data_IF_683323604252
#
_entry.id   IF_683323604252
#
_cell.length_a   1.000
_cell.length_b   1.000
_cell.length_c   1.000
_cell.angle_alpha   90.00
_cell.angle_beta   90.00
_cell.angle_gamma   90.00
#
_symmetry.space_group_name_H-M   'P 1'
#
loop_
_entity.id
_entity.type
_entity.pdbx_description
1 polymer ?
#
# COMPACT_ATOMS: atom_id res chain seq x y z
N UNK A 1 -22.79 25.57 6.51
CA UNK A 1 -23.77 24.47 6.81
C UNK A 1 -23.56 23.73 7.83
N UNK A 2 -24.24 23.95 9.20
CA UNK A 2 -24.14 22.92 10.59
C UNK A 2 -25.09 21.32 10.18
N UNK A 3 -24.19 20.32 10.97
CA UNK A 3 -24.97 19.12 11.41
C UNK A 3 -26.01 18.53 10.32
N UNK A 4 -26.35 18.16 9.58
CA UNK A 4 -26.61 16.89 9.44
C UNK A 4 -26.33 15.43 9.19
N UNK A 5 -25.71 15.19 10.03
CA UNK A 5 -25.06 13.93 10.44
C UNK A 5 -26.06 12.77 10.87
N UNK A 6 -25.80 11.55 10.02
CA UNK A 6 -26.55 10.41 10.41
C UNK A 6 -25.87 10.19 12.11
N UNK A 7 -27.05 9.92 13.00
CA UNK A 7 -26.51 9.18 14.42
C UNK A 7 -25.65 8.33 13.83
N UNK A 8 -26.01 6.90 13.40
CA UNK A 8 -24.96 6.18 13.36
C UNK A 8 -23.89 6.00 12.76
N UNK A 9 -23.07 6.71 11.97
CA UNK A 9 -22.02 6.90 11.24
C UNK A 9 -20.95 8.42 11.33
N UNK A 10 -19.91 8.18 11.09
CA UNK A 10 -19.27 9.30 11.01
C UNK A 10 -17.76 9.25 9.78
N UNK A 11 -17.78 9.78 8.84
CA UNK A 11 -16.32 10.07 8.17
C UNK A 11 -15.10 10.05 8.03
N UNK A 12 -14.38 9.97 9.57
CA UNK A 12 -13.35 10.47 9.62
C UNK A 12 -12.86 10.15 11.29
N UNK A 13 -12.20 9.34 11.51
CA UNK A 13 -11.57 9.71 13.07
C UNK A 13 -11.24 10.42 13.24
N UNK A 14 -11.39 11.29 14.82
CA UNK A 14 -9.76 12.22 15.08
C UNK A 14 -8.67 12.12 15.10
N UNK A 15 -7.89 11.39 13.83
CA UNK A 15 -6.84 11.21 14.26
C UNK A 15 -6.17 11.11 12.85
N UNK A 16 -4.97 11.92 12.16
CA UNK A 16 -4.42 11.62 10.83
C UNK A 16 -3.53 10.40 11.11
N UNK A 17 -2.89 9.96 9.98
CA UNK A 17 -2.56 8.39 9.76
C UNK A 17 -1.05 8.63 9.29
N UNK A 18 -0.71 10.11 8.93
CA UNK A 18 0.47 10.30 8.29
C UNK A 18 0.54 8.78 7.14
N UNK A 19 0.04 8.87 6.03
CA UNK A 19 0.23 8.32 4.77
C UNK A 19 1.08 8.89 3.92
N UNK A 20 1.74 8.24 3.03
CA UNK A 20 2.50 9.20 1.76
C UNK A 20 1.66 10.41 1.16
N UNK A 21 0.36 9.90 1.21
CA UNK A 21 -0.96 11.43 0.39
C UNK A 21 -0.59 12.43 1.05
N UNK A 22 0.16 12.60 2.91
CA UNK A 22 0.07 13.41 3.87
C UNK A 22 1.32 14.38 3.12
N UNK A 23 2.22 14.23 2.30
CA UNK A 23 3.70 15.01 2.32
C UNK A 23 3.16 15.30 1.32
N UNK A 24 3.35 16.86 1.52
CA UNK A 24 2.90 18.17 0.92
C UNK A 24 3.39 17.88 -1.06
N UNK A 25 1.90 17.82 -2.18
CA UNK A 25 2.13 17.24 -3.19
C UNK A 25 2.53 18.48 -4.20
N UNK A 26 3.69 18.48 -4.24
CA UNK A 26 3.99 19.27 -5.54
C UNK A 26 2.73 19.17 -6.96
N UNK A 27 2.67 19.70 -6.62
CA UNK A 27 1.60 19.98 -7.94
C UNK A 27 2.29 19.07 -9.63
N UNK A 28 1.64 17.76 -9.69
CA UNK A 28 2.23 17.61 -11.47
C UNK A 28 1.15 18.16 -12.07
N UNK A 29 2.50 19.21 -12.64
CA UNK A 29 1.91 19.91 -13.99
C UNK A 29 0.73 19.28 -14.65
N UNK A 30 -0.21 19.89 -14.51
CA UNK A 30 -1.65 19.86 -15.45
C UNK A 30 -1.24 20.57 -16.41
N UNK A 31 -0.21 20.12 -17.58
CA UNK A 31 0.00 20.98 -18.90
C UNK A 31 -1.88 20.89 -19.37
N UNK A 32 -2.33 21.98 -19.18
CA UNK A 32 -3.22 22.21 -20.11
C UNK A 32 -2.98 22.87 -21.33
N UNK A 33 -3.08 22.27 -22.48
CA UNK A 33 -3.34 22.88 -23.96
C UNK A 33 -4.00 22.40 -24.36
N UNK A 34 -4.98 23.24 -25.07
CA UNK A 34 -6.25 23.09 -25.79
C UNK A 34 -6.22 21.99 -26.53
N UNK A 35 -7.65 21.66 -26.27
CA UNK A 35 -8.54 20.68 -27.39
C UNK A 35 -8.54 21.12 -28.53
N UNK A 36 -7.92 20.19 -29.61
CA UNK A 36 -8.20 20.15 -31.21
C UNK A 36 -8.93 19.23 -31.64
N UNK A 37 -9.25 18.72 -31.62
CA UNK A 37 -10.54 17.48 -32.24
C UNK A 37 -9.17 17.02 -33.76
N UNK A 38 -8.57 16.04 -33.83
CA UNK A 38 -8.26 15.77 -35.06
C UNK A 38 -9.13 15.10 -35.88
N UNK A 39 -9.48 15.26 -37.02
CA UNK A 39 -10.61 14.23 -38.16
C UNK A 39 -9.44 13.56 -38.84
N UNK A 40 -9.30 12.50 -38.33
CA UNK A 40 -8.84 11.15 -39.65
C UNK A 40 -9.27 9.79 -38.41
N UNK A 41 -9.82 8.91 -39.24
CA UNK A 41 -10.43 7.76 -38.44
C UNK A 41 -9.06 6.96 -39.10
N UNK A 42 -8.30 6.27 -37.39
CA UNK A 42 -8.18 5.50 -37.25
C UNK A 42 -8.59 4.42 -36.98
N UNK A 43 -9.34 3.08 -38.23
CA UNK A 43 -9.71 1.84 -37.64
C UNK A 43 -9.79 1.41 -36.39
N UNK A 44 -8.97 1.47 -35.30
CA UNK A 44 -9.09 0.61 -34.55
C UNK A 44 -8.61 1.73 -33.23
N UNK A 45 -9.32 2.22 -32.91
CA UNK A 45 -9.35 3.03 -31.84
C UNK A 45 -9.87 1.87 -30.32
N UNK A 46 -9.94 0.83 -30.32
CA UNK A 46 -10.49 0.13 -29.48
C UNK A 46 -9.00 -0.95 -29.38
N UNK A 47 -8.66 -1.40 -30.13
CA UNK A 47 -7.14 -1.80 -30.08
C UNK A 47 -6.23 -1.15 -29.34
N UNK A 48 -6.07 0.28 -29.94
CA UNK A 48 -5.32 1.12 -29.51
C UNK A 48 -5.15 1.01 -28.13
N UNK A 49 -6.76 0.85 -26.90
CA UNK A 49 -7.28 1.52 -25.89
C UNK A 49 -6.66 0.08 -25.23
N UNK A 50 -7.04 -0.96 -25.48
CA UNK A 50 -6.49 -2.16 -25.02
C UNK A 50 -5.05 -2.34 -24.91
N UNK A 51 -4.29 -2.06 -25.91
CA UNK A 51 -2.80 -2.02 -25.78
C UNK A 51 -2.36 -0.48 -24.66
N UNK A 52 -3.06 0.25 -24.72
CA UNK A 52 -2.48 1.53 -23.42
C UNK A 52 -2.99 1.19 -22.33
N UNK A 53 -3.85 0.51 -22.08
CA UNK A 53 -4.89 0.01 -20.68
C UNK A 53 -3.67 -1.07 -19.84
N UNK A 54 -2.60 -1.85 -21.15
CA UNK A 54 -2.19 -2.52 -20.10
C UNK A 54 -0.74 -2.13 -19.93
N UNK A 55 -0.57 -1.09 -20.55
CA UNK A 55 0.88 -0.20 -20.39
C UNK A 55 1.17 0.08 -18.33
N UNK A 56 2.13 0.31 -18.16
CA UNK A 56 2.40 0.56 -16.82
C UNK A 56 3.01 2.03 -16.99
N UNK A 57 2.28 2.52 -15.59
CA UNK A 57 2.26 3.96 -15.61
C UNK A 57 3.18 5.01 -15.72
N UNK A 58 4.41 4.57 -15.78
CA UNK A 58 5.28 4.99 -16.29
C UNK A 58 5.09 4.88 -17.94
N UNK A 59 5.37 4.15 -18.30
CA UNK A 59 5.15 3.50 -19.85
C UNK A 59 3.89 4.45 -20.67
N UNK A 60 3.20 3.91 -19.93
CA UNK A 60 1.71 5.09 -20.53
C UNK A 60 1.91 6.39 -20.44
N UNK A 61 2.40 7.32 -19.66
CA UNK A 61 2.53 8.78 -19.15
C UNK A 61 3.78 8.81 -20.23
N UNK A 62 4.80 8.31 -20.43
CA UNK A 62 6.18 8.37 -21.65
C UNK A 62 5.09 8.72 -22.96
N UNK A 63 4.59 7.49 -22.86
CA UNK A 63 3.92 7.36 -24.72
C UNK A 63 2.90 8.70 -24.15
N UNK A 64 2.08 9.24 -23.86
CA UNK A 64 1.58 10.05 -23.76
C UNK A 64 2.43 11.41 -24.06
N UNK A 65 3.29 11.78 -23.82
CA UNK A 65 4.34 12.83 -23.79
C UNK A 65 4.87 13.13 -25.06
N UNK A 66 4.76 12.12 -26.18
CA UNK A 66 5.55 11.50 -27.84
C UNK A 66 5.29 13.07 -28.37
N UNK A 67 3.92 13.10 -28.93
CA UNK A 67 3.44 14.01 -29.81
C UNK A 67 1.83 14.51 -29.03
N UNK A 68 1.20 15.38 -29.15
CA UNK A 68 -0.55 16.03 -28.93
C UNK A 68 -1.31 14.97 -29.50
N UNK A 69 -1.02 14.22 -30.55
CA UNK A 69 -1.89 13.12 -30.76
C UNK A 69 -1.89 11.93 -29.97
N UNK A 70 -0.65 11.79 -29.52
CA UNK A 70 -0.38 10.34 -28.37
C UNK A 70 -0.93 11.05 -27.13
N UNK A 71 -1.34 12.39 -26.64
CA UNK A 71 -1.28 12.97 -25.38
C UNK A 71 -3.10 12.83 -25.87
N UNK A 72 -3.76 12.81 -26.59
CA UNK A 72 -4.91 12.89 -27.07
C UNK A 72 -5.55 11.82 -26.75
N UNK A 73 -5.08 10.46 -27.59
CA UNK A 73 -5.38 9.43 -27.16
C UNK A 73 -5.08 8.65 -26.12
N UNK A 74 -4.33 8.95 -25.46
CA UNK A 74 -4.28 8.50 -23.79
C UNK A 74 -5.28 9.36 -23.27
N UNK A 75 -5.66 10.60 -23.24
CA UNK A 75 -6.46 11.24 -22.43
C UNK A 75 -8.28 10.93 -22.85
N UNK A 76 -8.83 9.85 -24.19
CA UNK A 76 -9.82 9.36 -24.22
C UNK A 76 -10.11 8.31 -23.80
N UNK A 77 -8.67 7.46 -23.17
CA UNK A 77 -8.99 6.28 -22.18
C UNK A 77 -9.86 6.62 -20.99
N UNK A 78 -10.88 5.74 -20.96
CA UNK A 78 -11.72 6.10 -19.83
C UNK A 78 -11.04 5.95 -18.50
N UNK A 79 -10.28 4.85 -18.47
CA UNK A 79 -9.49 4.44 -17.00
C UNK A 79 -8.70 5.33 -16.62
N UNK A 80 -7.47 5.65 -17.97
CA UNK A 80 -6.73 6.81 -17.27
C UNK A 80 -7.53 8.36 -17.18
N UNK A 81 -8.67 8.31 -18.04
CA UNK A 81 -9.28 9.66 -17.52
C UNK A 81 -9.97 9.38 -15.82
N UNK A 82 -10.41 8.43 -15.49
CA UNK A 82 -10.50 7.90 -13.94
C UNK A 82 -9.84 8.28 -13.25
N UNK A 83 -8.64 7.53 -13.13
CA UNK A 83 -7.50 7.84 -12.71
C UNK A 83 -7.48 9.03 -12.12
N UNK A 84 -6.73 9.90 -13.07
CA UNK A 84 -5.85 11.45 -12.99
C UNK A 84 -7.11 12.12 -12.71
N UNK A 85 -8.80 11.92 -12.92
CA UNK A 85 -9.58 12.40 -11.97
C UNK A 85 -10.01 12.52 -10.80
N UNK A 86 -9.90 11.35 -10.14
CA UNK A 86 -10.37 10.71 -8.75
C UNK A 86 -9.24 10.46 -7.93
N UNK A 87 -7.82 10.42 -8.49
CA UNK A 87 -7.20 9.62 -7.81
C UNK A 87 -5.38 9.92 -7.46
N UNK A 88 -5.46 11.59 -8.37
CA UNK A 88 -4.38 12.11 -8.67
C UNK A 88 -2.96 11.89 -7.37
N UNK A 89 -3.62 11.83 -6.13
CA UNK A 89 -3.00 11.39 -5.07
C UNK A 89 -1.96 9.68 -5.65
N UNK A 90 -2.79 9.25 -5.82
CA UNK A 90 -2.63 7.73 -5.90
C UNK A 90 -1.51 7.75 -6.93
N UNK A 91 -1.77 8.78 -8.32
CA UNK A 91 -0.50 8.72 -9.31
C UNK A 91 0.83 9.02 -8.59
N UNK A 92 0.68 10.41 -8.16
CA UNK A 92 1.94 11.19 -7.62
C UNK A 92 2.95 9.60 -7.02
N UNK A 93 1.95 9.23 -6.16
CA UNK A 93 2.40 8.41 -4.91
C UNK A 93 2.94 7.32 -5.66
N UNK A 94 3.04 6.45 -6.64
CA UNK A 94 3.10 5.86 -7.53
C UNK A 94 5.03 6.05 -7.71
N UNK A 95 4.71 7.45 -8.61
CA UNK A 95 5.92 8.04 -9.08
C UNK A 95 6.38 8.55 -8.23
N UNK A 96 6.45 9.32 -6.98
CA UNK A 96 7.39 8.97 -5.96
C UNK A 96 8.02 8.36 -4.99
N UNK A 97 7.44 7.02 -5.24
CA UNK A 97 8.13 6.09 -4.42
C UNK A 97 8.83 5.08 -5.51
N UNK A 98 8.38 4.97 -6.88
CA UNK A 98 9.24 4.74 -7.97
C UNK A 98 8.23 3.32 -8.30
N UNK A 99 7.19 2.98 -7.78
CA UNK A 99 6.50 1.74 -7.72
C UNK A 99 5.43 1.24 -9.50
N UNK A 100 5.65 2.60 -9.93
CA UNK A 100 4.41 2.60 -10.97
C UNK A 100 5.10 1.14 -12.56
N UNK A 101 6.30 0.85 -12.72
CA UNK A 101 6.91 -0.03 -13.45
C UNK A 101 6.04 -1.83 -13.19
N UNK A 102 5.21 -1.61 -11.68
CA UNK A 102 4.10 -3.18 -11.31
C UNK A 102 3.16 -2.71 -11.91
N UNK A 103 2.56 -1.44 -12.15
CA UNK A 103 1.89 -1.06 -11.87
C UNK A 103 1.02 -1.20 -13.24
N UNK A 104 0.24 -1.46 -13.91
CA UNK A 104 -0.76 -1.32 -15.31
C UNK A 104 -1.97 0.08 -15.20
N UNK A 105 -1.93 0.36 -16.00
CA UNK A 105 -3.33 1.12 -16.30
C UNK A 105 -4.56 0.73 -15.74
N UNK A 106 -4.84 -0.22 -16.22
CA UNK A 106 -5.64 -1.67 -15.98
C UNK A 106 -5.73 -2.33 -14.17
N UNK A 107 -4.91 -2.57 -14.15
CA UNK A 107 -4.75 -2.75 -12.82
C UNK A 107 -4.80 -1.80 -11.41
N UNK A 108 -4.64 -0.01 -11.62
CA UNK A 108 -5.20 0.33 -10.90
C UNK A 108 -6.16 0.90 -10.77
N UNK A 109 -7.05 0.93 -12.09
CA UNK A 109 -8.67 1.31 -12.61
C UNK A 109 -8.67 0.29 -11.67
N UNK A 110 -9.08 -1.13 -11.96
CA UNK A 110 -9.59 -2.42 -11.38
C UNK A 110 -9.45 -2.09 -9.94
N UNK A 111 -8.36 -1.53 -9.10
CA UNK A 111 -8.01 -1.70 -7.40
C UNK A 111 -8.89 -0.55 -7.03
N UNK A 112 -9.35 0.85 -7.75
CA UNK A 112 -9.80 1.98 -7.79
C UNK A 112 -11.28 1.18 -7.44
N UNK A 113 -11.77 0.74 -8.72
CA UNK A 113 -13.24 0.27 -8.78
C UNK A 113 -13.42 -0.95 -8.26
N UNK A 114 -12.92 -1.74 -6.80
CA UNK A 114 -12.80 -2.14 -5.87
C UNK A 114 -13.16 -1.98 -4.95
N UNK A 115 -14.21 -1.83 -3.98
CA UNK A 115 -14.28 -1.49 -2.70
C UNK A 115 -13.59 -2.01 -1.51
N UNK A 116 -13.57 -3.59 -1.53
CA UNK A 116 -12.83 -4.55 -0.68
C UNK A 116 -11.70 -4.75 -0.42
N UNK A 117 -11.31 -5.27 0.57
CA UNK A 117 -9.75 -5.15 1.56
C UNK A 117 -9.27 -6.86 1.30
N UNK A 118 -8.24 -6.90 0.18
CA UNK A 118 -7.66 -7.89 -0.37
C UNK A 118 -7.47 -9.16 0.76
N UNK A 119 -7.20 -8.40 2.13
CA UNK A 119 -6.94 -9.19 3.18
C UNK A 119 -7.94 -10.06 4.01
N UNK A 120 -9.35 -9.45 4.02
CA UNK A 120 -10.33 -9.42 5.05
C UNK A 120 -12.07 -9.45 4.10
N UNK A 121 -12.08 -8.55 3.28
CA UNK A 121 -13.50 -8.10 2.61
C UNK A 121 -14.04 -6.91 3.29
N UNK A 122 -13.13 -6.67 4.41
CA UNK A 122 -13.61 -4.78 4.98
C UNK A 122 -13.82 -3.83 3.69
N UNK A 123 -14.49 -2.83 4.09
CA UNK A 123 -13.90 -1.91 3.28
C UNK A 123 -12.58 -1.51 3.12
N UNK A 124 -11.71 -1.61 2.00
CA UNK A 124 -10.44 -1.75 1.62
C UNK A 124 -10.50 0.14 1.50
N UNK A 125 -10.11 1.11 2.40
CA UNK A 125 -10.26 2.30 2.02
C UNK A 125 -8.56 3.10 1.80
N UNK A 126 -7.67 1.97 1.38
CA UNK A 126 -6.27 2.81 1.04
C UNK A 126 -5.71 1.72 0.14
N UNK A 127 -4.81 2.26 -0.74
CA UNK A 127 -3.93 1.04 -1.77
C UNK A 127 -2.49 1.42 -0.95
N UNK A 128 -1.88 -0.20 -0.99
CA UNK A 128 -0.65 -0.55 -0.63
C UNK A 128 0.25 -0.19 -2.20
N UNK A 129 0.92 0.67 -2.21
CA UNK A 129 1.26 0.81 -3.70
C UNK A 129 2.56 0.38 -4.55
N UNK A 130 3.63 -0.84 -3.52
CA UNK A 130 3.98 -1.62 -3.77
C UNK A 130 3.44 -2.55 -5.04
N UNK A 131 2.62 -3.18 -4.77
CA UNK A 131 2.13 -4.10 -5.73
C UNK A 131 0.53 -3.69 -5.08
N UNK A 132 0.32 -2.53 -5.53
CA UNK A 132 -1.35 -2.32 -6.05
C UNK A 132 -2.39 -2.78 -5.30
N UNK A 133 -2.02 -3.01 -4.15
CA UNK A 133 -3.60 -3.60 -3.33
C UNK A 133 -4.17 -3.25 -2.91
N UNK A 134 -5.74 -3.30 -2.65
CA UNK A 134 -7.11 -2.31 -1.77
C UNK A 134 -5.89 -3.43 -0.55
N UNK A 135 -6.60 -2.57 0.67
CA UNK A 135 -6.92 -2.65 1.97
C UNK A 135 -7.04 -2.20 2.82
N UNK A 136 -7.49 -2.41 4.28
CA UNK A 136 -8.15 -1.50 5.09
C UNK A 136 -7.26 -1.19 6.41
N UNK A 137 -7.00 -0.17 6.58
CA UNK A 137 -6.46 -0.03 7.76
C UNK A 137 -6.16 -1.36 9.28
N UNK A 138 -6.55 -2.05 9.29
CA UNK A 138 -6.42 -3.21 10.64
C UNK A 138 -5.72 -3.82 9.54
N UNK A 139 -5.45 -4.17 8.65
CA UNK A 139 -4.60 -5.26 7.69
C UNK A 139 -3.19 -4.68 7.22
N UNK A 140 -3.25 -3.48 6.90
CA UNK A 140 -1.80 -3.33 6.45
C UNK A 140 -0.81 -2.85 7.76
N UNK A 141 -1.45 -2.32 9.28
CA UNK A 141 -1.07 -2.33 9.90
C UNK A 141 -0.52 -3.48 11.04
N UNK A 142 -1.23 -4.36 10.63
CA UNK A 142 -0.81 -5.65 11.43
C UNK A 142 -0.29 -7.04 10.55
N UNK A 143 -0.85 -7.11 9.26
CA UNK A 143 -0.49 -8.26 8.64
C UNK A 143 1.26 -7.75 7.91
N UNK A 144 2.03 -9.05 8.16
CA UNK A 144 3.55 -8.97 7.74
C UNK A 144 3.55 -8.89 6.22
N UNK A 145 2.87 -9.21 5.47
CA UNK A 145 3.13 -8.64 3.80
C UNK A 145 2.89 -7.38 3.37
N UNK A 146 1.97 -6.70 4.57
CA UNK A 146 2.51 -5.35 3.95
C UNK A 146 3.14 -4.10 5.15
N UNK A 147 4.10 -4.86 5.37
CA UNK A 147 5.45 -4.21 6.46
C UNK A 147 6.44 -4.88 5.17
N UNK A 148 7.15 -3.60 4.22
CA UNK A 148 8.27 -3.70 3.08
C UNK A 148 9.45 -4.00 3.78
N UNK A 149 10.31 -5.08 3.58
CA UNK A 149 11.80 -5.30 3.80
C UNK A 149 12.67 -4.46 3.37
N UNK A 150 13.93 -4.01 4.30
CA UNK A 150 14.96 -3.70 3.68
C UNK A 150 15.42 -4.71 3.19
N UNK A 151 15.96 -4.58 2.15
CA UNK A 151 17.01 -5.97 0.91
C UNK A 151 17.94 -6.46 2.24
N UNK A 152 18.39 -6.58 3.06
CA UNK A 152 19.46 -7.34 3.87
C UNK A 152 18.24 -7.86 4.78
N UNK A 153 17.09 -7.65 4.94
CA UNK A 153 16.05 -7.94 5.84
C UNK A 153 15.66 -9.64 4.89
N UNK A 154 15.33 -8.95 3.89
CA UNK A 154 14.84 -10.45 2.82
C UNK A 154 15.60 -11.20 2.36
N UNK A 155 17.08 -10.71 2.53
CA UNK A 155 18.35 -11.93 1.95
C UNK A 155 18.19 -12.80 3.39
N UNK A 156 17.85 -11.71 4.57
CA UNK A 156 18.38 -12.90 6.02
C UNK A 156 17.59 -13.97 6.34
N UNK A 157 15.74 -12.90 5.62
CA UNK A 157 14.42 -13.79 5.97
C UNK A 157 14.31 -14.92 5.06
N UNK A 158 14.96 -14.84 4.05
CA UNK A 158 13.93 -15.74 2.77
C UNK A 158 15.52 -16.22 2.03
N UNK A 159 16.79 -16.09 2.42
CA UNK A 159 17.46 -16.43 1.57
C UNK A 159 17.96 -15.96 0.51
N UNK A 160 17.39 -14.81 0.05
CA UNK A 160 17.41 -14.10 -1.42
C UNK A 160 18.91 -13.48 -1.38
N UNK A 161 19.59 -13.94 -2.35
CA UNK A 161 20.54 -12.74 -3.65
C UNK A 161 20.51 -11.58 -3.83
N UNK A 162 21.27 -10.93 -3.90
CA UNK A 162 20.71 -9.46 -4.74
C UNK A 162 20.71 -9.89 -6.21
N UNK A 163 20.68 -10.77 -6.99
CA UNK A 163 19.80 -10.94 -8.35
C UNK A 163 18.72 -11.10 -8.23
N UNK A 164 17.76 -11.89 -7.04
CA UNK A 164 16.94 -12.48 -6.85
C UNK A 164 15.89 -11.15 -6.64
N UNK A 165 16.40 -9.94 -5.42
CA UNK A 165 15.89 -8.91 -5.12
C UNK A 165 15.85 -7.66 -6.34
N UNK A 166 16.59 -7.31 -7.49
CA UNK A 166 16.75 -6.78 -8.28
C UNK A 166 14.94 -6.68 -9.31
N UNK A 167 14.80 -8.17 -9.17
CA UNK A 167 13.49 -8.42 -10.31
C UNK A 167 12.13 -8.26 -8.99
N UNK A 168 12.05 -8.18 -8.11
CA UNK A 168 11.22 -7.80 -6.79
C UNK A 168 10.43 -6.93 -6.90
N UNK A 169 9.52 -6.35 -6.68
CA UNK A 169 8.48 -4.94 -6.60
C UNK A 169 8.98 -4.11 -5.24
N UNK A 170 9.44 -3.43 -5.93
CA UNK A 170 10.38 -2.51 -5.09
C UNK A 170 10.22 -1.11 -5.07
N UNK A 171 10.69 -0.18 -4.29
CA UNK A 171 10.06 1.27 -3.71
C UNK A 171 11.16 2.02 -3.50
N UNK A 172 11.19 3.52 -3.29
CA UNK A 172 11.94 3.86 -2.74
C UNK A 172 11.53 5.33 -1.59
N UNK A 173 11.48 5.22 -0.07
CA UNK A 173 11.26 5.66 0.57
C UNK A 173 10.84 7.21 0.23
N UNK A 174 10.51 8.51 1.04
CA UNK A 174 10.12 9.67 0.79
C UNK A 174 10.57 10.04 2.41
N UNK A 175 11.03 10.99 2.81
CA UNK A 175 11.98 11.13 4.32
C UNK A 175 10.34 12.15 3.98
N UNK A 176 9.69 11.95 5.88
CA UNK A 176 8.61 12.42 6.03
C UNK A 176 8.09 11.88 7.53
N UNK A 177 6.96 12.69 8.16
CA UNK A 177 6.75 11.98 8.82
C UNK A 177 5.42 10.90 8.71
N UNK A 178 5.63 9.82 9.58
CA UNK A 178 5.03 8.80 9.27
C UNK A 178 4.12 7.87 10.25
N UNK A 179 2.67 7.12 9.95
CA UNK A 179 1.77 6.75 11.01
C UNK A 179 1.33 7.67 11.81
N UNK A 180 0.28 6.91 12.91
CA UNK A 180 -0.42 8.13 13.38
C UNK A 180 0.41 8.53 15.05
N UNK A 181 1.90 8.25 15.22
CA UNK A 181 2.73 8.60 16.14
C UNK A 181 3.62 9.57 15.81
N UNK A 182 3.68 9.72 14.16
CA UNK A 182 4.27 11.65 13.70
C UNK A 182 5.64 10.70 13.67
N UNK A 183 6.18 9.57 13.32
CA UNK A 183 7.93 8.62 13.46
C UNK A 183 8.35 9.53 12.18
N UNK A 184 9.09 10.31 12.62
CA UNK A 184 10.27 10.66 10.92
C UNK A 184 10.90 9.61 10.65
N UNK A 185 10.95 9.61 9.17
CA UNK A 185 11.45 8.70 8.70
C UNK A 185 12.67 9.95 7.91
N UNK A 186 14.01 10.05 8.23
CA UNK A 186 14.88 11.00 7.36
C UNK A 186 15.90 10.22 6.41
N UNK A 187 15.94 8.90 6.28
CA UNK A 187 16.81 8.65 4.88
C UNK A 187 15.50 7.63 3.73
N UNK A 188 16.20 7.78 2.69
CA UNK A 188 15.98 7.39 1.46
C UNK A 188 15.97 5.44 1.61
N UNK A 189 15.18 4.58 2.14
CA UNK A 189 15.50 3.69 1.73
C UNK A 189 15.31 3.02 0.42
N UNK A 190 15.96 1.82 0.36
CA UNK A 190 14.99 1.10 -0.59
C UNK A 190 14.11 -0.40 0.08
N UNK A 191 13.13 -0.38 0.15
CA UNK A 191 12.21 -1.26 0.49
C UNK A 191 11.71 -2.34 -0.75
N UNK A 192 11.39 -3.64 -0.17
CA UNK A 192 10.76 -4.84 -0.76
C UNK A 192 9.52 -5.25 -0.34
N UNK A 193 9.15 -5.21 -1.39
CA UNK A 193 7.46 -6.05 -0.77
C UNK A 193 7.81 -7.15 -0.31
N UNK A 194 7.67 -7.33 1.02
CA UNK A 194 7.06 -8.79 1.94
C UNK A 194 7.01 -10.21 1.00
N UNK A 195 5.70 -10.05 0.64
CA UNK A 195 5.08 -11.44 -0.09
C UNK A 195 5.56 -11.45 -1.42
N UNK A 196 6.21 -10.74 -1.89
CA UNK A 196 6.60 -10.95 -3.41
C UNK A 196 8.32 -11.87 -2.85
N UNK A 197 8.94 -11.00 -2.06
CA UNK A 197 10.08 -11.90 -1.14
C UNK A 197 9.78 -12.99 -1.06
N UNK A 198 8.89 -13.34 0.11
CA UNK A 198 8.82 -14.66 0.79
C UNK A 198 8.13 -15.65 -0.66
N UNK A 199 7.23 -15.23 -1.28
CA UNK A 199 7.08 -16.51 -2.62
C UNK A 199 8.43 -16.62 -3.08
N UNK A 200 9.42 -15.66 -3.85
CA UNK A 200 10.80 -15.57 -4.09
C UNK A 200 11.68 -16.92 -3.22
N UNK A 201 11.51 -16.45 -2.03
CA UNK A 201 12.70 -17.53 -1.14
C UNK A 201 11.99 -18.86 -1.42
N UNK A 202 10.50 -19.19 -1.40
CA UNK A 202 9.65 -20.28 -1.25
C UNK A 202 10.15 -21.18 -2.53
N UNK A 203 9.70 -20.16 -3.56
CA UNK A 203 10.48 -21.06 -4.85
C UNK A 203 11.87 -21.54 -5.00
N UNK A 204 12.96 -20.68 -4.19
CA UNK A 204 14.50 -21.30 -4.70
C UNK A 204 14.55 -22.36 -3.60
N UNK A 205 13.95 -22.22 -2.88
CA UNK A 205 14.24 -23.89 -1.64
C UNK A 205 12.92 -24.55 -1.55
N UNK A 206 12.29 -24.79 -2.64
CA UNK A 206 11.17 -25.22 -2.25
C UNK A 206 10.10 -25.47 -1.63
N UNK A 207 10.30 -24.97 -0.21
CA UNK A 207 9.25 -24.78 0.10
C UNK A 207 9.41 -23.86 1.56
N UNK A 208 8.49 -23.59 2.53
CA UNK A 208 9.03 -22.68 3.50
C UNK A 208 9.75 -23.21 4.52
N UNK A 209 9.42 -24.43 4.97
CA UNK A 209 10.49 -24.90 5.89
C UNK A 209 11.63 -24.81 5.70
N UNK A 210 12.19 -25.94 4.34
CA UNK A 210 13.42 -25.26 3.50
C UNK A 210 13.77 -24.21 3.36
N UNK A 211 13.17 -22.85 3.36
CA UNK A 211 13.68 -21.89 3.23
C UNK A 211 14.09 -21.33 4.45
N UNK A 212 13.14 -21.57 5.50
CA UNK A 212 13.63 -21.31 7.38
C UNK A 212 14.72 -22.10 7.71
N UNK A 213 14.54 -23.11 7.60
CA UNK A 213 16.06 -23.80 7.48
C UNK A 213 17.51 -23.31 7.03
N UNK A 214 17.20 -23.07 5.69
CA UNK A 214 18.81 -22.46 4.85
C UNK A 214 18.76 -21.09 5.83
N UNK A 215 17.72 -20.19 5.90
CA UNK A 215 17.96 -18.68 6.72
C UNK A 215 18.22 -18.92 8.34
N UNK A 216 17.99 -19.89 8.75
CA UNK A 216 18.98 -20.54 9.83
C UNK A 216 20.34 -20.85 9.93
N UNK A 217 20.46 -21.98 9.44
CA UNK A 217 21.78 -22.00 8.76
C UNK A 217 22.75 -21.35 8.14
N UNK A 218 22.07 -20.49 7.40
CA UNK A 218 23.29 -19.25 7.07
C UNK A 218 23.26 -18.39 8.29
N UNK A 219 22.42 -17.99 9.39
CA UNK A 219 22.76 -17.38 10.31
C UNK A 219 23.87 -17.77 11.12
N UNK A 220 23.47 -18.94 11.89
CA UNK A 220 24.31 -19.87 12.29
C UNK A 220 25.97 -19.81 11.76
N UNK A 221 26.32 -20.08 10.52
CA UNK A 221 27.15 -19.62 10.05
C UNK A 221 27.77 -18.56 10.07
N UNK A 222 27.06 -17.12 10.05
CA UNK A 222 27.80 -16.33 10.01
C UNK A 222 27.92 -15.56 11.42
N UNK A 223 27.10 -15.95 12.59
CA UNK A 223 27.31 -15.84 13.69
C UNK A 223 28.50 -16.47 14.11
N UNK A 224 29.37 -18.01 13.54
CA UNK A 224 30.13 -18.49 14.23
C UNK A 224 31.23 -18.09 13.94
N UNK A 225 31.43 -17.44 12.48
CA UNK A 225 32.62 -16.76 11.56
C UNK A 225 32.43 -15.07 12.58
N UNK A 226 31.53 -14.51 13.03
CA UNK A 226 31.53 -13.19 13.93
C UNK A 226 32.53 -14.26 15.13
N UNK A 227 32.20 -14.74 15.97
CA UNK A 227 32.35 -15.15 17.29
C UNK A 227 34.08 -15.96 16.99
N UNK A 228 34.35 -16.26 16.06
CA UNK A 228 35.53 -16.51 15.72
C UNK A 228 37.12 -15.43 15.10
N UNK A 229 35.69 -14.64 14.53
CA UNK A 229 37.25 -12.64 14.58
C UNK A 229 37.08 -12.62 15.96
N UNK A 230 36.21 -12.69 16.52
CA UNK A 230 35.84 -11.60 17.98
C UNK A 230 36.70 -12.49 18.91
N UNK A 231 37.02 -13.61 18.72
CA UNK A 231 38.17 -15.03 19.71
C UNK A 231 39.38 -14.53 18.98
N UNK A 232 39.82 -13.82 17.87
CA UNK A 232 40.81 -13.18 17.13
C UNK A 232 41.43 -12.38 17.68
N UNK A 233 40.33 -11.31 18.05
CA UNK A 233 40.36 -9.63 18.16
C UNK A 233 41.17 -9.85 19.44
N UNK A 234 42.68 -8.97 19.40
CA UNK A 234 43.15 -8.60 21.27
C UNK A 234 43.04 -7.34 21.25
N UNK A 235 42.21 -7.16 22.89
CA UNK A 235 41.91 -5.74 22.94
C UNK A 235 43.25 -4.65 23.24
N UNK A 236 43.22 -3.92 22.80
CA UNK A 236 43.93 -2.91 22.03
C UNK A 236 44.94 -2.75 20.43
N UNK A 237 44.20 -3.41 19.35
CA UNK A 237 44.58 -3.57 18.42
C UNK A 237 43.94 -2.59 17.55
N UNK A 238 44.66 -1.74 16.81
CA UNK A 238 44.29 -0.83 16.23
C UNK A 238 43.18 -0.89 14.87
N UNK A 239 42.69 -2.48 14.60
CA UNK A 239 41.75 -2.74 13.84
C UNK A 239 40.36 -2.15 14.48
N UNK A 240 39.40 -1.86 14.09
CA UNK A 240 38.02 -1.80 14.47
C UNK A 240 37.34 -3.04 14.74
N UNK A 241 36.40 -2.80 16.02
CA UNK A 241 35.94 -4.31 16.39
C UNK A 241 34.86 -4.93 15.55
N UNK A 242 34.79 -6.31 15.51
CA UNK A 242 33.90 -6.52 14.44
C UNK A 242 32.92 -6.45 15.17
N UNK A 243 31.93 -6.24 13.52
CA UNK A 243 30.95 -6.10 14.09
C UNK A 243 29.70 -7.49 13.95
N UNK A 244 28.62 -7.51 15.15
CA UNK A 244 27.89 -8.51 15.31
C UNK A 244 26.88 -8.53 13.69
N UNK A 245 26.55 -9.54 13.54
CA UNK A 245 25.67 -9.99 12.30
C UNK A 245 24.67 -9.87 12.74
N UNK A 246 23.53 -8.77 12.20
CA UNK A 246 21.95 -8.98 12.60
C UNK A 246 21.32 -10.40 12.84
N UNK A 247 20.83 -10.85 13.73
CA UNK A 247 20.03 -12.57 14.25
C UNK A 247 18.35 -12.09 14.05
N UNK A 248 18.12 -10.85 14.88
CA UNK A 248 16.45 -11.22 15.09
C UNK A 248 16.14 -9.38 14.06
N UNK A 249 15.08 -9.56 14.19
CA UNK A 249 14.25 -8.55 13.55
C UNK A 249 13.64 -7.85 14.25
N UNK A 250 14.13 -6.51 13.89
CA UNK A 250 13.10 -5.37 14.29
C UNK A 250 11.93 -5.09 14.61
N UNK A 251 12.04 -4.91 16.02
CA UNK A 251 10.45 -4.66 16.41
C UNK A 251 9.60 -3.89 15.68
N UNK A 252 8.56 -4.29 15.60
CA UNK A 252 7.36 -3.80 14.23
C UNK A 252 7.07 -2.41 14.79
N UNK A 253 5.77 -2.76 16.32
CA UNK A 253 5.11 -2.19 16.97
C UNK A 253 4.03 -1.68 15.77
N UNK A 254 3.47 -2.46 14.84
CA UNK A 254 2.59 -2.22 14.31
C UNK A 254 1.88 -1.35 13.90
N UNK A 255 0.79 -0.28 13.92
CA UNK A 255 0.33 0.61 14.01
C UNK A 255 1.77 2.10 13.88
N UNK A 256 2.38 1.77 14.82
CA UNK A 256 3.56 3.32 15.03
C UNK A 256 4.84 2.89 14.11
N UNK A 257 4.65 1.62 13.47
CA UNK A 257 5.79 1.48 12.25
C UNK A 257 5.77 2.68 10.93
N UNK A 258 6.91 3.25 10.87
CA UNK A 258 6.62 4.08 9.11
C UNK A 258 6.73 3.28 8.26
N UNK A 259 7.64 2.75 8.46
CA UNK A 259 7.91 1.32 6.92
C UNK A 259 6.33 0.48 6.76
N UNK A 260 5.28 0.72 7.44
CA UNK A 260 3.71 0.21 7.43
C UNK A 260 3.20 1.62 6.19
N UNK A 261 3.57 2.63 6.76
CA UNK A 261 3.21 3.87 6.10
C UNK A 261 3.47 4.43 4.81
N UNK A 262 4.23 4.29 4.59
CA UNK A 262 5.00 5.10 3.84
C UNK A 262 5.12 4.81 2.42
N UNK A 263 4.37 3.41 1.99
CA UNK A 263 3.93 2.91 0.58
C UNK A 263 1.95 2.81 0.43
N UNK A 264 1.42 3.90 1.57
CA UNK A 264 0.07 3.44 1.53
C UNK A 264 -0.36 4.93 1.56
N UNK A 265 -1.69 5.16 0.82
CA UNK A 265 -2.12 6.39 -0.07
C UNK A 265 -3.64 5.80 0.35
N UNK A 266 -4.44 6.78 0.92
CA UNK A 266 -6.05 6.80 0.86
C UNK A 266 -6.44 6.67 -0.40
N UNK A 267 -7.27 5.93 -0.61
CA UNK A 267 -7.87 6.14 -2.19
C UNK A 267 -9.53 5.68 -1.88
N UNK A 268 -10.51 6.36 -3.00
CA UNK A 268 -11.63 6.64 -2.66
C UNK A 268 -12.03 5.09 -4.01
N UNK A 269 -13.54 4.32 -3.08
CA UNK A 269 -13.65 3.34 -4.48
C UNK A 269 -14.46 3.92 -5.55
N UNK A 270 -14.34 4.05 -6.61
CA UNK A 270 -14.80 4.82 -7.36
C UNK A 270 -15.90 3.54 -8.30
N UNK A 271 -17.21 3.71 -8.28
CA UNK A 271 -17.96 3.31 -8.48
C UNK A 271 -18.33 3.49 -10.08
N UNK A 272 -18.36 2.87 -10.90
CA UNK A 272 -18.54 2.34 -12.34
C UNK A 272 -19.76 3.22 -12.85
N UNK A 273 -20.73 3.07 -12.32
CA UNK A 273 -21.96 3.77 -12.40
C UNK A 273 -22.52 4.85 -11.93
N UNK A 274 -21.78 5.12 -10.31
CA UNK A 274 -22.41 6.03 -9.77
C UNK A 274 -21.67 7.38 -9.97
N UNK A 275 -21.88 9.03 -10.33
CA UNK A 275 -21.08 9.81 -10.09
C UNK A 275 -20.08 10.43 -8.89
N UNK A 276 -20.67 9.76 -7.77
CA UNK A 276 -19.94 9.98 -6.25
C UNK A 276 -18.53 8.98 -6.36
N UNK A 277 -17.61 9.54 -5.46
CA UNK A 277 -16.79 8.33 -4.89
C UNK A 277 -16.81 8.54 -3.53
N UNK A 278 -16.70 7.14 -3.14
CA UNK A 278 -17.40 6.45 -2.02
C UNK A 278 -15.70 6.20 -1.04
N UNK A 279 -16.11 6.74 -0.06
CA UNK A 279 -14.55 6.68 0.59
C UNK A 279 -14.44 5.77 2.13
N UNK A 280 -16.19 5.24 2.20
CA UNK A 280 -16.38 4.74 3.73
C UNK A 280 -16.43 5.14 4.60
N UNK A 281 -17.54 4.67 5.96
CA UNK A 281 -17.77 5.38 6.62
C UNK A 281 -17.46 4.61 7.89
N UNK A 282 -17.36 5.23 9.42
CA UNK A 282 -17.27 4.41 10.36
C UNK A 282 -18.51 4.51 10.81
N UNK A 283 -18.57 3.06 12.30
CA UNK A 283 -20.19 2.91 12.62
C UNK A 283 -19.64 3.60 13.80
N UNK A 284 -20.78 4.89 14.52
CA UNK A 284 -20.92 5.66 15.41
C UNK A 284 -21.06 4.63 17.05
N UNK A 285 -21.32 4.28 16.74
CA UNK A 285 -20.86 2.95 18.57
C UNK A 285 -19.67 2.19 18.32
N UNK A 286 -19.17 2.04 17.52
CA UNK A 286 -17.63 1.50 17.57
C UNK A 286 -16.54 1.94 17.75
N UNK A 287 -16.80 3.68 17.98
CA UNK A 287 -15.76 4.79 18.72
C UNK A 287 -15.04 4.36 19.84
N UNK A 288 -15.41 3.71 20.94
CA UNK A 288 -14.52 3.30 21.69
C UNK A 288 -14.18 1.85 21.67
N UNK A 289 -14.62 1.43 20.89
CA UNK A 289 -13.83 -0.27 20.56
C UNK A 289 -12.08 -0.26 20.00
N UNK A 290 -11.26 -0.35 20.69
CA UNK A 290 -10.09 -0.90 20.69
C UNK A 290 -9.19 -1.92 19.90
N UNK A 291 -10.07 -3.04 20.15
CA UNK A 291 -9.02 -4.27 19.96
C UNK A 291 -8.99 -5.06 19.27
N UNK A 292 -10.79 -5.45 18.48
CA UNK A 292 -10.72 -6.38 17.46
C UNK A 292 -11.98 -6.15 17.30
N UNK A 293 -11.79 -6.69 16.14
CA UNK A 293 -13.36 -6.94 14.98
C UNK A 293 -14.82 -7.33 15.82
N UNK A 294 -15.75 -7.57 15.80
CA UNK A 294 -16.58 -6.65 14.69
C UNK A 294 -16.24 -4.96 14.61
N UNK A 295 -16.46 -4.66 16.24
CA UNK A 295 -16.59 -3.68 16.68
C UNK A 295 -15.20 -2.56 16.65
N UNK A 296 -13.89 -2.44 16.21
CA UNK A 296 -12.93 -1.54 16.08
C UNK A 296 -12.95 -0.46 15.37
N UNK A 297 -12.86 0.48 16.15
CA UNK A 297 -13.32 1.66 15.79
C UNK A 297 -12.29 2.33 14.13
N UNK A 298 -11.27 1.30 14.06
CA UNK A 298 -10.81 1.72 12.41
C UNK A 298 -11.61 0.95 11.22
N UNK A 299 -12.33 0.21 11.71
CA UNK A 299 -13.10 -0.67 11.08
C UNK A 299 -14.33 0.43 9.76
N UNK A 300 -13.97 1.06 8.36
CA UNK A 300 -14.67 1.16 7.43
C UNK A 300 -15.45 0.20 6.76
N UNK A 301 -16.73 1.26 6.24
CA UNK A 301 -18.20 0.25 5.96
C UNK A 301 -18.23 1.12 4.59
N UNK A 302 -19.06 0.01 3.78
CA UNK A 302 -19.65 0.75 3.06
C UNK A 302 -21.28 1.00 3.78
N UNK A 303 -22.48 0.95 2.87
CA UNK A 303 -23.61 1.65 2.88
C UNK A 303 -24.03 -0.07 3.81
N UNK A 304 -23.85 -1.55 2.57
CA UNK A 304 -24.44 -2.44 2.72
C UNK A 304 -23.88 -3.37 3.68
N UNK A 305 -22.15 -3.35 3.59
CA UNK A 305 -21.57 -3.95 5.32
C UNK A 305 -21.71 -3.14 6.29
N UNK A 306 -21.92 -1.78 6.17
CA UNK A 306 -22.32 -1.21 7.57
C UNK A 306 -24.05 -1.61 8.15
N UNK A 307 -25.09 -2.26 7.29
CA UNK A 307 -26.20 -2.78 7.36
C UNK A 307 -25.63 -4.06 8.06
N UNK A 308 -24.97 -5.00 7.26
CA UNK A 308 -24.76 -6.18 8.09
C UNK A 308 -24.21 -6.40 9.57
N UNK A 309 -23.05 -5.19 9.16
CA UNK A 309 -22.15 -5.35 10.62
C UNK A 309 -23.60 -4.46 11.93
N UNK A 310 -24.50 -3.54 11.43
CA UNK A 310 -25.57 -3.38 12.61
C UNK A 310 -26.53 -4.68 13.00
N UNK A 311 -26.65 -5.41 11.90
CA UNK A 311 -27.16 -6.69 12.19
C UNK A 311 -26.62 -7.54 12.83
N UNK A 312 -25.27 -7.85 12.54
CA UNK A 312 -24.55 -8.36 13.79
C UNK A 312 -24.49 -8.37 15.45
N UNK A 313 -24.31 -7.06 15.29
CA UNK A 313 -23.85 -6.44 16.36
C UNK A 313 -24.75 -5.89 17.45
N UNK A 314 -25.95 -5.72 16.59
CA UNK A 314 -26.94 -4.78 17.44
C UNK A 314 -27.30 -3.64 17.05
N UNK A 315 -29.02 -2.73 17.64
CA UNK A 315 -28.88 -1.41 16.75
C UNK A 315 -28.40 -0.84 17.40
N UNK A 316 -28.06 0.38 17.32
CA UNK A 316 -27.51 1.37 17.54
C UNK A 316 -28.59 2.59 18.63
N UNK A 317 -28.41 2.70 19.35
CA UNK A 317 -29.02 3.39 20.77
C UNK A 317 -27.96 4.11 21.46
N UNK A 318 -28.66 5.87 21.83
CA UNK A 318 -27.51 6.06 22.61
C UNK A 318 -26.00 6.13 22.19
N UNK A 319 -25.57 5.80 20.75
CA UNK A 319 -24.26 5.52 20.78
C UNK A 319 -23.62 4.32 20.88
N UNK A 320 -24.62 3.29 21.48
CA UNK A 320 -24.14 1.82 21.36
C UNK A 320 -24.68 0.93 20.56
N UNK A 321 -23.99 -0.23 20.50
CA UNK A 321 -24.99 -1.93 19.94
C UNK A 321 -25.66 -2.08 21.03
N UNK A 322 -26.93 -2.09 20.86
CA UNK A 322 -27.73 -3.18 21.91
C UNK A 322 -28.05 -3.83 21.24
N UNK A 323 -27.96 -5.40 21.43
CA UNK A 323 -28.76 -6.56 21.21
C UNK A 323 -29.84 -6.59 22.06
N UNK A 324 -31.08 -7.47 20.65
CA UNK A 324 -32.22 -7.37 21.08
C UNK A 324 -32.17 -8.75 21.62
N UNK A 325 -32.09 -9.04 22.95
CA UNK A 325 -32.48 -10.49 23.36
C UNK A 325 -33.86 -10.78 23.01
N UNK A 326 -33.53 -11.95 22.53
CA UNK A 326 -34.77 -13.05 21.90
C UNK A 326 -35.65 -13.18 23.21
N UNK A 327 -36.51 -12.68 23.05
CA UNK A 327 -37.53 -13.42 24.09
C UNK A 327 -37.99 -14.55 23.59
#
# INVERSE_FOLDING_TARGET
MPYGGNELTYASPNIEDYTLDHIRYVHLDKGQRGHLVPTQRLGALELLHMVLIQLDIPSLTAFRRVNRRATSIVDLVPQYKAITTHAPVTLWGIFTIGTGRWISCQDLYEKLSTAECESCGDFGGYLYLITCCRVCFLCFTVKADYLPLRQADATRKFGLDRSHLENLPTMKTVPGYYSPREIKLRDRLTLVDYRAARRTGIAIHGSESKMNEHSVHIQAKKLEKYNLRRSKHTAGAANPNPRRPRTEDEFDGYSSNPKRFVAIVRAPFLNPGATSLEWGFHCSACRSHHYNRPLHWRRKFTKDSLKAHIEECGEIVDGKHVRQQLI
#
